data_IF_381231437489
#
_entry.id   IF_381231437489
#
_cell.length_a   1.000
_cell.length_b   1.000
_cell.length_c   1.000
_cell.angle_alpha   90.00
_cell.angle_beta   90.00
_cell.angle_gamma   90.00
#
_symmetry.space_group_name_H-M   'P 1'
#
loop_
_entity.id
_entity.type
_entity.pdbx_description
1 polymer ?
#
# COMPACT_ATOMS: atom_id res chain seq x y z
N UNK A 1 -56.67 -38.48 68.47
CA UNK A 1 -56.83 -39.76 69.73
C UNK A 1 -55.75 -39.87 69.79
N UNK A 2 -54.86 -40.16 70.89
CA UNK A 2 -53.65 -41.52 71.31
C UNK A 2 -52.89 -41.62 70.72
N UNK A 3 -51.52 -40.89 70.92
CA UNK A 3 -50.66 -41.61 72.01
C UNK A 3 -49.63 -42.63 70.96
N UNK A 4 -48.09 -42.39 71.52
CA UNK A 4 -46.86 -42.99 71.29
C UNK A 4 -46.57 -44.40 72.12
N UNK A 5 -45.63 -44.81 71.17
CA UNK A 5 -44.16 -45.78 72.09
C UNK A 5 -44.97 -47.23 72.11
N UNK A 6 -44.04 -47.87 72.39
CA UNK A 6 -42.42 -47.78 72.86
C UNK A 6 -41.39 -48.44 71.91
N UNK A 7 -39.73 -48.45 71.97
CA UNK A 7 -39.11 -48.08 72.29
C UNK A 7 -38.54 -49.66 73.21
N UNK A 8 -37.01 -49.71 72.67
CA UNK A 8 -35.87 -50.55 73.63
C UNK A 8 -34.47 -51.15 72.07
N UNK A 9 -33.46 -50.44 72.56
CA UNK A 9 -32.70 -50.29 73.33
C UNK A 9 -31.28 -50.73 72.57
N UNK A 10 -30.11 -49.71 72.66
CA UNK A 10 -28.68 -49.45 73.17
C UNK A 10 -27.49 -50.51 72.45
N UNK A 11 -26.71 -50.23 71.93
CA UNK A 11 -25.21 -50.44 73.32
C UNK A 11 -24.12 -50.09 71.91
N UNK A 12 -23.52 -49.27 72.48
CA UNK A 12 -22.63 -48.35 72.44
C UNK A 12 -20.95 -48.68 72.06
N UNK A 13 -20.01 -48.50 71.15
CA UNK A 13 -19.14 -48.44 70.64
C UNK A 13 -18.32 -47.52 69.92
N UNK A 14 -17.01 -47.15 71.17
CA UNK A 14 -16.21 -46.08 70.60
C UNK A 14 -15.38 -46.82 70.20
N UNK A 15 -14.33 -46.04 69.04
CA UNK A 15 -13.13 -46.41 68.39
C UNK A 15 -12.70 -45.47 68.37
N UNK A 16 -11.79 -44.81 68.61
CA UNK A 16 -10.79 -43.56 68.49
C UNK A 16 -9.76 -43.88 66.88
N UNK A 17 -9.66 -43.02 66.11
CA UNK A 17 -8.42 -42.69 66.02
C UNK A 17 -7.68 -43.57 64.52
N UNK A 18 -8.14 -43.17 63.49
CA UNK A 18 -6.79 -42.51 62.64
C UNK A 18 -7.72 -41.58 61.36
N UNK A 19 -7.15 -40.90 60.81
CA UNK A 19 -7.50 -39.80 60.12
C UNK A 19 -6.25 -39.86 59.35
N UNK A 20 -6.80 -40.96 58.52
CA UNK A 20 -5.59 -41.09 57.19
C UNK A 20 -6.73 -39.49 56.25
N UNK A 21 -5.58 -38.43 56.19
CA UNK A 21 -6.55 -37.28 55.35
C UNK A 21 -5.55 -38.26 53.86
N UNK A 22 -6.42 -39.00 53.10
CA UNK A 22 -6.10 -39.45 51.80
C UNK A 22 -6.36 -37.82 50.91
N UNK A 23 -5.01 -37.17 50.70
CA UNK A 23 -4.93 -35.96 49.72
C UNK A 23 -5.45 -37.08 48.60
N UNK A 24 -6.35 -36.98 48.01
CA UNK A 24 -6.97 -37.64 46.69
C UNK A 24 -6.38 -36.22 45.85
N UNK A 25 -5.17 -36.92 44.98
CA UNK A 25 -4.50 -36.04 43.90
C UNK A 25 -5.95 -35.65 43.34
N UNK A 26 -6.38 -34.79 43.11
CA UNK A 26 -7.31 -33.97 42.02
C UNK A 26 -6.29 -33.99 40.57
N UNK A 27 -7.01 -34.95 40.27
CA UNK A 27 -6.67 -35.32 38.71
C UNK A 27 -7.39 -34.28 37.95
N UNK A 28 -6.76 -33.25 37.46
CA UNK A 28 -7.08 -32.38 36.78
C UNK A 28 -7.11 -32.98 35.08
N UNK A 29 -8.20 -33.60 35.01
CA UNK A 29 -8.19 -34.07 33.48
C UNK A 29 -8.01 -32.89 32.62
N UNK A 30 -7.26 -32.43 32.09
CA UNK A 30 -7.07 -32.03 30.97
C UNK A 30 -8.09 -32.52 29.93
N UNK A 31 -9.51 -31.33 29.69
CA UNK A 31 -10.21 -32.23 28.52
C UNK A 31 -9.53 -31.40 27.42
N UNK A 32 -9.01 -32.80 26.75
CA UNK A 32 -8.67 -32.67 25.46
C UNK A 32 -9.72 -32.28 24.84
N UNK A 33 -10.19 -31.68 24.57
CA UNK A 33 -10.91 -30.66 23.29
C UNK A 33 -10.28 -31.11 22.45
N UNK A 34 -10.04 -32.40 21.49
CA UNK A 34 -9.74 -32.52 20.45
C UNK A 34 -10.35 -31.75 19.40
N UNK A 35 -9.86 -30.52 19.21
CA UNK A 35 -10.28 -29.03 18.60
C UNK A 35 -10.17 -30.01 16.83
N UNK A 36 -12.22 -29.86 16.93
CA UNK A 36 -12.46 -30.26 15.66
C UNK A 36 -12.17 -29.16 14.96
N UNK A 37 -10.45 -29.27 14.59
CA UNK A 37 -10.04 -28.58 13.24
C UNK A 37 -10.64 -29.00 11.82
N UNK A 38 -11.67 -28.02 11.60
CA UNK A 38 -12.15 -28.67 9.94
C UNK A 38 -11.42 -29.09 9.36
N UNK A 39 -11.39 -29.68 7.81
CA UNK A 39 -10.71 -29.74 6.73
C UNK A 39 -10.37 -28.85 5.92
N UNK A 40 -8.86 -28.73 5.62
CA UNK A 40 -8.52 -27.57 5.28
C UNK A 40 -7.94 -26.18 5.92
N UNK A 41 -7.69 -26.73 7.49
CA UNK A 41 -7.53 -26.02 8.71
C UNK A 41 -6.27 -25.95 8.65
N UNK A 42 -5.28 -25.75 9.75
CA UNK A 42 -4.00 -25.63 10.19
C UNK A 42 -4.19 -24.66 11.71
N UNK A 43 -3.47 -25.33 12.37
CA UNK A 43 -3.35 -24.95 13.96
C UNK A 43 -2.47 -22.97 13.61
N UNK A 44 -3.14 -22.48 14.49
CA UNK A 44 -2.40 -21.21 14.22
C UNK A 44 -0.84 -21.09 15.02
N UNK A 45 -0.17 -19.94 14.41
CA UNK A 45 1.50 -20.08 15.20
C UNK A 45 1.39 -19.46 16.75
N UNK A 46 0.32 -18.54 16.79
CA UNK A 46 0.40 -18.11 18.47
C UNK A 46 -1.02 -18.33 18.73
N UNK A 47 -1.26 -18.50 20.28
CA UNK A 47 -2.89 -18.31 20.61
C UNK A 47 -3.48 -19.98 20.49
N UNK A 48 -4.82 -20.09 20.48
CA UNK A 48 -5.46 -21.33 20.73
C UNK A 48 -6.02 -20.76 19.06
N UNK A 49 -6.87 -21.90 18.49
CA UNK A 49 -7.49 -22.08 17.73
C UNK A 49 -6.91 -22.59 16.26
N UNK A 50 -7.71 -22.28 15.20
CA UNK A 50 -7.09 -22.91 13.77
C UNK A 50 -7.00 -21.64 12.89
N UNK A 51 -6.73 -21.49 11.53
CA UNK A 51 -6.93 -20.71 10.44
C UNK A 51 -6.67 -22.05 9.39
N UNK A 52 -7.72 -21.20 8.60
CA UNK A 52 -7.29 -22.14 7.13
C UNK A 52 -6.02 -21.98 6.03
N UNK A 53 -6.13 -23.08 5.83
CA UNK A 53 -4.62 -23.10 4.99
C UNK A 53 -5.03 -21.82 3.62
N UNK A 54 -3.53 -21.64 2.76
CA UNK A 54 -3.90 -20.76 1.70
C UNK A 54 -4.84 -21.50 0.52
N UNK A 55 -5.49 -20.59 0.01
CA UNK A 55 -6.75 -21.13 -0.81
C UNK A 55 -8.07 -21.14 -0.27
N UNK A 56 -8.06 -21.19 0.69
CA UNK A 56 -9.57 -21.45 1.47
C UNK A 56 -9.41 -20.35 2.50
N UNK A 57 -10.71 -20.23 2.65
CA UNK A 57 -11.36 -18.72 3.96
C UNK A 57 -12.55 -19.63 4.54
N UNK A 58 -12.22 -18.81 6.00
CA UNK A 58 -13.44 -19.26 7.03
C UNK A 58 -14.87 -18.59 6.47
N UNK A 59 -15.71 -19.88 7.26
CA UNK A 59 -17.27 -19.92 6.77
C UNK A 59 -17.52 -20.54 8.10
N UNK A 60 -18.39 -20.04 8.82
CA UNK A 60 -18.28 -20.43 10.37
C UNK A 60 -17.20 -21.44 10.54
N UNK A 61 -17.70 -22.51 10.98
CA UNK A 61 -16.64 -23.56 11.59
C UNK A 61 -16.17 -24.56 10.54
N UNK A 62 -16.16 -24.01 8.70
CA UNK A 62 -15.20 -24.49 8.00
C UNK A 62 -14.66 -23.69 7.50
N UNK A 63 -13.50 -24.31 6.36
CA UNK A 63 -12.99 -24.01 5.38
C UNK A 63 -13.22 -24.03 4.30
N UNK A 64 -13.55 -22.92 3.34
CA UNK A 64 -14.20 -23.49 2.06
C UNK A 64 -13.52 -22.52 1.10
N UNK A 65 -12.80 -23.36 -0.59
CA UNK A 65 -12.27 -22.84 -1.11
C UNK A 65 -12.34 -21.71 -1.43
N UNK A 66 -11.80 -20.63 -1.59
CA UNK A 66 -11.51 -19.45 -1.89
C UNK A 66 -12.10 -19.58 -3.62
N UNK A 67 -13.31 -18.83 -3.84
CA UNK A 67 -14.00 -19.03 -5.40
C UNK A 67 -12.93 -17.48 -5.66
N UNK A 68 -11.84 -18.02 -6.99
CA UNK A 68 -11.57 -17.25 -7.94
C UNK A 68 -11.96 -16.98 -9.15
N UNK A 69 -12.38 -15.81 -9.11
CA UNK A 69 -13.22 -15.23 -10.42
C UNK A 69 -12.13 -15.20 -11.44
N UNK A 70 -12.85 -15.04 -13.02
CA UNK A 70 -12.10 -15.22 -14.84
C UNK A 70 -10.92 -13.97 -14.05
N UNK A 71 -9.86 -14.11 -14.92
CA UNK A 71 -9.03 -13.26 -14.82
C UNK A 71 -8.37 -12.90 -13.52
N UNK A 72 -7.87 -13.89 -12.38
CA UNK A 72 -7.30 -13.72 -11.39
C UNK A 72 -6.80 -15.09 -10.77
N UNK A 73 -5.79 -14.64 -9.87
CA UNK A 73 -5.27 -15.92 -9.57
C UNK A 73 -5.24 -15.86 -7.72
N UNK A 74 -5.08 -16.95 -7.45
CA UNK A 74 -4.87 -17.00 -5.76
C UNK A 74 -3.38 -16.05 -5.13
N UNK A 75 -4.03 -15.41 -3.98
CA UNK A 75 -2.81 -14.40 -3.43
C UNK A 75 -2.59 -15.65 -2.03
N UNK A 76 -1.20 -15.88 -1.68
CA UNK A 76 -1.00 -16.61 -0.63
C UNK A 76 -1.17 -15.67 1.02
N UNK A 77 -1.85 -14.52 0.24
CA UNK A 77 -1.97 -13.68 2.11
C UNK A 77 -3.31 -14.03 2.40
N UNK A 78 -2.54 -14.10 4.14
CA UNK A 78 -4.52 -14.00 5.04
C UNK A 78 -5.54 -13.02 4.93
N UNK A 79 -4.94 -11.88 4.48
CA UNK A 79 -5.51 -10.78 4.32
C UNK A 79 -6.79 -10.06 3.22
N UNK A 80 -7.83 -10.20 2.84
CA UNK A 80 -8.93 -9.56 1.78
C UNK A 80 -9.32 -11.03 1.32
N UNK A 81 -10.06 -11.08 0.18
CA UNK A 81 -10.32 -11.83 -0.61
C UNK A 81 -9.94 -13.01 -1.07
N UNK A 82 -8.36 -13.03 -0.59
CA UNK A 82 -7.43 -13.97 -1.08
C UNK A 82 -6.67 -14.35 -2.40
N UNK A 83 -7.87 -13.36 -3.47
CA UNK A 83 -7.34 -13.44 -5.35
C UNK A 83 -6.76 -12.41 -5.03
N UNK A 84 -6.31 -12.11 -6.71
CA UNK A 84 -5.76 -10.90 -7.01
C UNK A 84 -6.22 -10.71 -8.40
N UNK A 85 -6.03 -9.82 -9.33
CA UNK A 85 -6.47 -9.74 -10.49
C UNK A 85 -5.04 -10.05 -11.42
N UNK A 86 -5.33 -10.90 -12.52
CA UNK A 86 -3.96 -10.73 -13.41
C UNK A 86 -3.83 -9.43 -13.70
N UNK A 87 -2.15 -9.68 -14.45
CA UNK A 87 -2.05 -8.54 -15.03
C UNK A 87 -3.29 -7.56 -16.19
N UNK A 88 -3.02 -6.24 -16.21
CA UNK A 88 -3.98 -5.37 -17.19
C UNK A 88 -5.93 -5.74 -16.64
N UNK A 89 -6.02 -6.30 -15.27
CA UNK A 89 -7.54 -6.58 -15.06
C UNK A 89 -7.24 -5.54 -13.82
N UNK A 90 -8.56 -5.06 -12.99
CA UNK A 90 -8.82 -4.37 -11.67
C UNK A 90 -9.60 -4.98 -11.41
N UNK A 91 -10.04 -5.27 -10.10
CA UNK A 91 -10.94 -5.40 -9.28
C UNK A 91 -12.08 -5.07 -9.56
N UNK A 92 -13.53 -5.31 -9.29
CA UNK A 92 -14.69 -4.59 -9.58
C UNK A 92 -15.97 -5.51 -8.36
N UNK A 93 -15.72 -5.27 -7.46
CA UNK A 93 -16.57 -6.23 -6.31
C UNK A 93 -15.69 -7.80 -6.06
N UNK A 94 -16.56 -8.69 -6.59
CA UNK A 94 -16.11 -10.11 -6.95
C UNK A 94 -15.52 -10.37 -8.19
N UNK A 95 -15.16 -9.49 -8.77
CA UNK A 95 -14.82 -10.05 -10.06
C UNK A 95 -13.41 -9.21 -10.49
N UNK A 96 -12.71 -9.75 -11.61
CA UNK A 96 -11.60 -9.08 -12.39
C UNK A 96 -12.06 -8.63 -13.64
N UNK A 97 -12.05 -7.15 -13.75
CA UNK A 97 -12.70 -6.34 -15.04
C UNK A 97 -11.40 -5.95 -15.54
N UNK A 98 -11.31 -5.90 -17.44
CA UNK A 98 -10.33 -5.43 -18.28
C UNK A 98 -10.43 -3.74 -18.07
N UNK A 99 -8.92 -3.79 -17.98
CA UNK A 99 -8.55 -2.37 -17.97
C UNK A 99 -8.72 -2.03 -19.22
N UNK A 100 -9.91 -1.00 -19.66
CA UNK A 100 -9.42 -0.26 -20.68
C UNK A 100 -8.43 0.73 -21.00
N UNK A 101 -7.48 0.65 -21.69
CA UNK A 101 -6.22 1.54 -22.14
C UNK A 101 -6.60 2.25 -23.40
N UNK A 102 -6.49 3.59 -22.79
CA UNK A 102 -7.27 4.39 -23.99
C UNK A 102 -5.71 4.66 -24.89
N UNK A 103 -6.28 5.41 -26.39
CA UNK A 103 -5.15 5.48 -27.00
C UNK A 103 -3.63 6.65 -26.67
N UNK A 104 -2.42 6.35 -27.11
CA UNK A 104 -1.79 7.17 -26.23
C UNK A 104 -1.07 6.87 -24.86
N UNK A 105 -1.61 5.39 -24.63
CA UNK A 105 -0.96 4.99 -23.12
C UNK A 105 -1.00 3.33 -22.91
N UNK A 106 -0.30 2.74 -22.17
CA UNK A 106 0.25 1.92 -21.76
C UNK A 106 -0.19 1.45 -20.48
N UNK A 107 -0.29 0.14 -20.18
CA UNK A 107 -0.30 -0.34 -18.81
C UNK A 107 0.87 -0.10 -17.96
N UNK A 108 0.42 0.57 -17.07
CA UNK A 108 1.43 0.80 -15.89
C UNK A 108 2.27 -0.44 -15.46
N UNK A 109 3.88 -0.32 -14.23
CA UNK A 109 4.48 -1.66 -14.24
C UNK A 109 4.32 -2.78 -13.35
N UNK A 110 2.71 -2.33 -12.73
CA UNK A 110 1.88 -2.96 -12.07
C UNK A 110 0.63 -3.90 -12.82
N UNK A 111 0.69 -3.08 -13.48
CA UNK A 111 -0.64 -3.61 -14.52
C UNK A 111 -1.95 -3.61 -14.12
N UNK A 112 -2.35 -2.70 -12.79
CA UNK A 112 -3.40 -2.27 -12.50
C UNK A 112 -4.03 -1.09 -12.67
N UNK A 113 -3.55 0.15 -12.99
CA UNK A 113 -3.55 1.18 -13.70
C UNK A 113 -2.65 1.35 -15.40
N UNK A 114 -3.06 2.31 -16.36
CA UNK A 114 -2.59 3.05 -17.24
C UNK A 114 -1.86 4.32 -17.14
N UNK A 115 -1.06 4.85 -18.05
CA UNK A 115 0.06 5.66 -17.79
C UNK A 115 -0.46 6.72 -19.01
N UNK A 116 0.05 7.73 -19.56
CA UNK A 116 0.17 8.37 -20.99
C UNK A 116 1.32 8.14 -21.25
N UNK A 117 1.74 8.10 -22.60
CA UNK A 117 2.71 7.81 -23.37
C UNK A 117 3.56 9.18 -23.12
N UNK A 118 4.90 9.00 -23.47
CA UNK A 118 5.59 10.61 -23.72
C UNK A 118 5.21 11.35 -24.08
N UNK A 119 4.81 12.64 -23.97
CA UNK A 119 4.47 13.87 -24.44
C UNK A 119 2.82 13.95 -24.25
N UNK A 120 2.22 12.66 -23.70
CA UNK A 120 0.39 12.90 -23.30
C UNK A 120 0.35 13.34 -21.67
N UNK A 121 -0.81 13.67 -21.76
CA UNK A 121 -1.41 13.95 -20.21
C UNK A 121 -2.52 13.23 -19.97
N UNK A 122 -3.04 12.65 -19.12
CA UNK A 122 -4.17 12.03 -18.57
C UNK A 122 -5.62 13.45 -18.22
N UNK A 123 -6.39 13.56 -18.82
CA UNK A 123 -7.45 14.12 -19.05
C UNK A 123 -8.47 13.72 -19.61
N UNK A 124 -10.04 13.38 -18.23
CA UNK A 124 -10.85 12.70 -18.71
C UNK A 124 -11.23 11.58 -19.10
N UNK A 125 -10.20 10.35 -18.42
CA UNK A 125 -9.72 8.92 -18.82
C UNK A 125 -9.32 8.79 -20.58
N UNK A 126 -8.48 9.77 -20.67
CA UNK A 126 -7.68 9.79 -22.34
C UNK A 126 -6.64 10.65 -22.05
N UNK A 127 -5.72 10.03 -22.98
CA UNK A 127 -4.38 10.86 -22.79
C UNK A 127 -4.80 11.97 -23.87
N UNK A 128 -4.24 13.10 -23.50
CA UNK A 128 -4.46 14.25 -24.76
C UNK A 128 -2.91 15.00 -25.06
N UNK A 129 -2.39 15.18 -26.09
CA UNK A 129 -0.80 15.41 -26.42
C UNK A 129 -0.71 16.98 -25.47
N UNK A 130 0.50 16.87 -25.25
CA UNK A 130 0.91 18.31 -24.68
C UNK A 130 1.25 19.59 -25.68
N UNK A 131 0.53 20.19 -25.52
CA UNK A 131 1.14 21.65 -26.42
C UNK A 131 2.25 21.92 -26.28
N UNK A 132 3.27 22.00 -27.13
CA UNK A 132 4.77 22.11 -26.70
C UNK A 132 4.85 23.61 -27.41
N UNK A 133 5.26 24.72 -26.77
CA UNK A 133 5.55 25.65 -27.98
C UNK A 133 7.16 26.00 -28.56
N UNK A 134 7.39 26.36 -29.62
CA UNK A 134 8.64 26.65 -30.15
C UNK A 134 9.48 26.28 -29.30
N UNK A 135 11.06 26.02 -29.40
CA UNK A 135 12.16 26.31 -28.17
C UNK A 135 11.35 25.58 -27.26
N UNK A 136 10.23 25.03 -26.93
CA UNK A 136 10.31 23.87 -26.09
C UNK A 136 10.25 22.41 -25.66
N UNK A 137 10.42 21.98 -24.85
CA UNK A 137 10.24 20.40 -24.67
C UNK A 137 9.52 19.88 -23.49
N UNK A 138 9.04 18.83 -24.07
CA UNK A 138 8.52 17.42 -23.08
C UNK A 138 9.32 17.29 -21.80
N UNK A 139 8.54 17.53 -20.80
CA UNK A 139 9.06 17.10 -19.54
C UNK A 139 7.75 15.93 -18.60
N UNK A 140 8.49 15.57 -18.13
CA UNK A 140 7.36 14.81 -17.20
C UNK A 140 7.46 14.60 -16.15
N UNK A 141 6.67 15.80 -15.87
CA UNK A 141 6.20 16.85 -14.60
C UNK A 141 4.69 16.50 -13.85
N UNK A 142 4.72 15.85 -12.64
CA UNK A 142 3.40 15.88 -12.04
C UNK A 142 2.65 17.20 -11.89
N UNK A 143 3.08 18.05 -11.52
CA UNK A 143 2.86 18.88 -11.31
C UNK A 143 3.24 20.42 -12.22
N UNK A 144 2.68 21.46 -12.48
CA UNK A 144 3.18 22.75 -13.24
C UNK A 144 2.67 22.00 -14.97
N UNK A 145 3.58 22.94 -15.29
CA UNK A 145 3.99 22.96 -16.96
C UNK A 145 4.62 21.23 -16.70
N UNK A 146 3.92 20.74 -18.32
CA UNK A 146 4.67 19.95 -18.79
C UNK A 146 5.46 19.73 -19.91
N UNK A 147 6.31 20.96 -19.91
CA UNK A 147 7.36 21.00 -20.55
C UNK A 147 8.18 22.36 -20.40
N UNK A 148 9.47 22.72 -20.39
CA UNK A 148 10.64 23.85 -20.29
C UNK A 148 10.63 24.11 -21.73
N UNK A 149 11.87 25.40 -21.31
CA UNK A 149 12.36 25.43 -22.97
C UNK A 149 13.49 25.18 -22.96
N UNK A 150 14.12 25.34 -24.11
CA UNK A 150 15.18 25.18 -24.13
C UNK A 150 16.42 25.76 -23.62
N UNK A 151 17.56 25.63 -23.86
CA UNK A 151 18.81 26.59 -22.96
C UNK A 151 18.90 27.96 -23.94
N UNK A 152 18.59 28.84 -23.40
CA UNK A 152 18.77 29.92 -24.06
C UNK A 152 17.08 30.33 -24.47
N UNK A 153 16.37 30.00 -23.74
CA UNK A 153 14.93 30.67 -23.94
C UNK A 153 14.24 30.73 -22.35
N UNK A 154 13.67 31.38 -22.14
CA UNK A 154 12.63 31.75 -21.28
C UNK A 154 10.99 31.97 -21.35
N UNK A 155 10.63 31.50 -20.28
CA UNK A 155 9.03 31.48 -20.26
C UNK A 155 8.61 32.70 -20.33
N UNK A 156 7.70 33.18 -21.00
CA UNK A 156 6.66 34.41 -21.24
C UNK A 156 5.79 33.84 -21.84
N UNK A 157 4.09 34.23 -21.65
CA UNK A 157 3.09 34.28 -21.49
C UNK A 157 3.25 32.93 -22.11
N UNK A 158 3.13 31.92 -21.47
CA UNK A 158 3.03 30.28 -22.05
C UNK A 158 3.98 29.78 -22.99
N UNK A 159 4.80 30.76 -23.40
CA UNK A 159 5.95 30.72 -24.35
C UNK A 159 7.00 30.33 -24.50
N UNK A 160 7.95 30.39 -24.87
CA UNK A 160 9.41 30.13 -25.26
C UNK A 160 10.18 31.08 -26.00
N UNK A 161 10.67 32.16 -25.10
CA UNK A 161 11.21 33.66 -25.78
C UNK A 161 12.78 33.57 -25.38
N UNK A 162 12.78 33.66 -26.28
CA UNK A 162 15.07 34.09 -26.35
C UNK A 162 15.40 34.99 -25.73
N UNK A 163 16.15 34.29 -24.71
CA UNK A 163 16.85 35.07 -23.32
C UNK A 163 17.73 36.20 -23.74
N UNK A 164 17.51 37.40 -23.28
CA UNK A 164 18.18 38.67 -24.09
C UNK A 164 19.42 38.05 -23.06
N UNK A 165 20.05 37.90 -23.36
CA UNK A 165 21.90 37.91 -23.03
C UNK A 165 22.40 39.20 -23.41
N UNK A 166 23.15 39.74 -22.37
CA UNK A 166 23.63 41.14 -22.80
C UNK A 166 25.02 41.27 -23.16
N UNK A 167 25.68 42.35 -23.97
CA UNK A 167 27.09 42.15 -24.04
C UNK A 167 28.10 41.88 -22.97
N UNK A 168 29.15 41.29 -22.86
CA UNK A 168 30.41 40.69 -21.82
C UNK A 168 29.19 39.58 -21.35
N UNK A 169 28.22 38.84 -21.16
CA UNK A 169 27.59 37.88 -20.74
C UNK A 169 27.59 36.66 -21.19
N UNK A 170 27.53 35.51 -20.50
CA UNK A 170 27.06 34.27 -21.67
C UNK A 170 25.63 33.62 -20.67
N UNK A 171 25.16 32.72 -21.36
CA UNK A 171 24.41 31.85 -20.53
C UNK A 171 24.73 30.74 -19.36
N UNK A 172 24.07 31.20 -18.17
CA UNK A 172 24.69 30.23 -17.03
C UNK A 172 23.86 28.80 -16.96
N UNK A 173 24.44 28.27 -15.76
CA UNK A 173 24.43 26.77 -16.10
C UNK A 173 22.91 26.18 -16.10
N UNK A 174 22.35 27.05 -15.31
CA UNK A 174 21.21 26.64 -15.43
C UNK A 174 19.92 26.95 -17.02
N UNK A 175 21.01 27.95 -18.23
CA UNK A 175 20.37 27.78 -18.88
C UNK A 175 19.03 28.99 -19.74
N UNK A 176 18.60 29.05 -18.32
CA UNK A 176 17.55 30.25 -18.06
C UNK A 176 17.64 31.69 -17.80
N UNK A 177 19.39 31.71 -17.41
CA UNK A 177 19.64 32.97 -17.39
C UNK A 177 20.72 33.25 -17.59
N UNK A 178 21.50 34.31 -17.28
CA UNK A 178 22.55 34.88 -17.75
C UNK A 178 23.71 35.76 -16.32
N UNK A 179 25.11 35.30 -17.08
CA UNK A 179 25.90 35.74 -15.99
C UNK A 179 27.13 36.37 -16.74
N UNK A 180 28.12 37.31 -16.17
CA UNK A 180 29.22 38.36 -16.27
C UNK A 180 29.98 37.46 -17.00
N UNK A 181 30.70 37.94 -18.09
CA UNK A 181 32.35 37.25 -18.54
C UNK A 181 33.08 37.39 -17.37
N UNK A 182 34.05 37.48 -16.79
CA UNK A 182 34.76 38.07 -16.39
C UNK A 182 35.74 39.31 -17.05
N UNK A 183 36.53 39.67 -16.16
CA UNK A 183 36.32 40.57 -14.85
C UNK A 183 35.00 41.49 -14.77
N UNK A 184 34.09 41.42 -15.91
CA UNK A 184 33.01 42.13 -15.49
C UNK A 184 32.25 41.85 -14.63
N UNK A 185 31.44 42.92 -14.25
CA UNK A 185 30.16 43.09 -12.95
C UNK A 185 28.76 42.81 -13.03
N UNK A 186 27.83 42.21 -12.69
CA UNK A 186 26.28 42.74 -12.99
C UNK A 186 26.01 44.02 -12.41
N UNK A 187 25.58 45.00 -13.17
CA UNK A 187 24.91 46.57 -13.05
C UNK A 187 23.25 46.18 -13.50
N UNK A 188 22.49 45.97 -12.81
CA UNK A 188 21.14 46.12 -13.09
C UNK A 188 20.90 44.63 -14.83
N UNK A 189 20.71 45.56 -15.79
CA UNK A 189 20.59 44.47 -17.23
C UNK A 189 22.15 44.26 -17.74
N UNK A 190 23.26 44.73 -17.36
CA UNK A 190 24.16 45.30 -18.22
C UNK A 190 25.61 44.40 -17.66
N UNK A 191 26.69 44.01 -18.16
CA UNK A 191 27.73 43.75 -17.49
C UNK A 191 28.54 44.92 -17.56
N UNK A 192 29.10 45.08 -16.62
CA UNK A 192 30.03 46.39 -16.51
C UNK A 192 31.35 45.87 -15.81
N UNK A 193 32.92 46.87 -16.24
CA UNK A 193 33.96 46.72 -15.96
C UNK A 193 34.17 47.56 -14.68
N UNK A 194 34.06 47.04 -13.34
CA UNK A 194 34.49 47.60 -12.05
C UNK A 194 35.90 47.86 -11.94
N UNK A 195 36.02 49.08 -12.70
CA UNK A 195 37.61 49.52 -11.72
C UNK A 195 37.67 49.43 -10.06
N UNK A 196 37.32 49.46 -9.88
CA UNK A 196 37.64 49.21 -7.81
C UNK A 196 38.39 48.01 -7.78
N UNK A 197 39.87 48.05 -8.33
CA UNK A 197 40.48 47.19 -7.35
C UNK A 197 41.28 48.23 -6.34
N UNK A 198 40.66 48.69 -5.51
CA UNK A 198 41.24 49.38 -4.77
C UNK A 198 42.00 47.92 -4.21
N UNK A 199 43.57 48.74 -4.72
CA UNK A 199 44.83 48.16 -3.52
C UNK A 199 45.11 49.36 -1.92
#
# INVERSE_FOLDING_TARGET
MSRKKPSKNILVGLWTLLILTSSVPNIVFAEVNKEIRPKNARPKSYGSGWECKPGYQENGNICDAIKVPENAYLKISSFGNGWKCNWGYRKSDDSCVVIMVPANAYLDSYGYDWQCDRGFKAHNNTCVAVKIPENGYFINSTYGKSWECERGFVVKNNTCVTLNVPVNAHINYSGHGWECNPPYTQQMNKCEFSSRSNY
#
